data_IF_969618409695
#
_entry.id   IF_969618409695
#
_cell.length_a   1.000
_cell.length_b   1.000
_cell.length_c   1.000
_cell.angle_alpha   90.00
_cell.angle_beta   90.00
_cell.angle_gamma   90.00
#
_symmetry.space_group_name_H-M   'P 1'
#
loop_
_entity.id
_entity.type
_entity.pdbx_description
1 polymer ?
#
# COMPACT_ATOMS: atom_id res chain seq x y z
N UNK A 1 -12.19 -12.40 6.48
CA UNK A 1 -11.67 -13.36 5.90
C UNK A 1 -10.48 -12.65 4.89
N UNK A 2 -10.97 -11.81 3.36
CA UNK A 2 -9.80 -11.97 2.07
C UNK A 2 -9.16 -10.57 2.88
N UNK A 3 -9.41 -9.29 3.64
CA UNK A 3 -8.70 -8.45 4.38
C UNK A 3 -7.32 -9.24 5.08
N UNK A 4 -7.91 -9.66 6.34
CA UNK A 4 -6.75 -10.32 7.62
C UNK A 4 -6.11 -11.01 6.31
N UNK A 5 -6.12 -12.04 5.80
CA UNK A 5 -5.63 -12.89 5.00
C UNK A 5 -4.16 -12.29 4.14
N UNK A 6 -5.00 -11.12 3.07
CA UNK A 6 -3.48 -10.62 2.56
C UNK A 6 -2.27 -9.82 3.66
N UNK A 7 -3.11 -9.26 4.70
CA UNK A 7 -2.77 -8.34 5.84
C UNK A 7 -1.45 -9.56 6.70
N UNK A 8 -2.60 -10.50 6.92
CA UNK A 8 -1.03 -11.43 7.49
C UNK A 8 -0.06 -12.27 6.84
N UNK A 9 -0.69 -12.26 5.62
CA UNK A 9 0.58 -13.24 4.60
C UNK A 9 1.68 -11.84 4.25
N UNK A 10 0.79 -10.67 4.02
CA UNK A 10 1.72 -9.86 4.14
C UNK A 10 2.72 -9.52 5.41
N UNK A 11 2.27 -9.20 6.47
CA UNK A 11 2.84 -9.32 7.69
C UNK A 11 4.51 -10.42 7.83
N UNK A 12 3.92 -11.59 7.35
CA UNK A 12 3.90 -13.12 7.64
C UNK A 12 5.84 -12.79 6.83
N UNK A 13 5.85 -12.51 5.33
CA UNK A 13 6.65 -12.08 5.01
C UNK A 13 7.56 -11.55 5.14
N UNK A 14 7.30 -10.42 5.37
CA UNK A 14 7.69 -8.78 6.59
C UNK A 14 8.53 -9.37 7.42
N UNK A 15 8.06 -9.95 8.60
CA UNK A 15 8.87 -10.74 9.33
C UNK A 15 9.93 -11.99 8.94
N UNK A 16 9.78 -12.66 8.03
CA UNK A 16 10.47 -13.41 7.28
C UNK A 16 11.88 -13.29 6.93
N UNK A 17 11.64 -11.74 6.13
CA UNK A 17 12.48 -10.72 5.71
C UNK A 17 13.50 -10.55 6.75
N UNK A 18 14.57 -11.29 7.05
CA UNK A 18 15.06 -10.92 7.92
C UNK A 18 15.98 -9.31 8.19
N UNK A 19 15.94 -7.98 9.02
CA UNK A 19 16.42 -7.03 8.94
C UNK A 19 17.58 -7.08 8.50
N UNK A 20 17.96 -6.29 6.99
CA UNK A 20 19.23 -5.77 6.79
C UNK A 20 19.52 -6.75 5.89
N UNK A 21 18.89 -8.39 5.12
CA UNK A 21 19.27 -9.00 4.44
C UNK A 21 18.58 -8.43 3.02
N UNK A 22 17.74 -7.66 2.51
CA UNK A 22 17.55 -7.04 1.27
C UNK A 22 16.40 -6.66 1.31
N UNK A 23 15.59 -6.21 -0.25
CA UNK A 23 14.68 -5.33 -0.42
C UNK A 23 13.96 -6.60 -0.68
N UNK A 24 12.59 -6.88 -0.40
CA UNK A 24 11.15 -7.84 -0.51
C UNK A 24 10.23 -6.97 -1.68
N UNK A 25 9.94 -7.34 -2.82
CA UNK A 25 9.59 -7.20 -3.65
C UNK A 25 7.83 -8.12 -4.44
N UNK A 26 6.98 -7.52 -3.85
CA UNK A 26 5.57 -8.12 -3.58
C UNK A 26 4.94 -7.26 -4.81
N UNK A 27 4.76 -8.25 -6.21
CA UNK A 27 3.68 -8.27 -7.20
C UNK A 27 2.56 -8.63 -7.39
N UNK A 28 1.72 -7.45 -7.06
CA UNK A 28 0.08 -8.22 -7.24
C UNK A 28 -1.00 -7.39 -7.48
N UNK A 29 -2.12 -7.45 -6.74
CA UNK A 29 -3.26 -6.84 -7.66
C UNK A 29 -3.42 -5.28 -6.99
N UNK A 30 -4.44 -4.44 -7.80
CA UNK A 30 -4.41 -3.01 -6.75
C UNK A 30 -5.17 -3.62 -5.81
N UNK A 31 -5.78 -4.08 -4.68
CA UNK A 31 -6.12 -4.41 -3.40
C UNK A 31 -5.52 -4.45 -2.58
N UNK A 32 -4.34 -5.30 -3.12
CA UNK A 32 -3.15 -5.55 -2.01
C UNK A 32 -1.93 -4.45 -1.93
N UNK A 33 -2.35 -3.52 -3.39
CA UNK A 33 -1.95 -2.17 -2.92
C UNK A 33 -1.87 -1.75 -1.75
N UNK A 34 -3.52 -1.54 -1.99
CA UNK A 34 -4.22 -0.69 -0.76
C UNK A 34 -4.51 -1.32 0.75
N UNK A 35 -4.09 -2.73 0.85
CA UNK A 35 -4.36 -3.27 1.61
C UNK A 35 -2.81 -3.24 2.61
N UNK A 36 -1.84 -3.59 1.71
CA UNK A 36 -0.32 -3.15 2.59
C UNK A 36 0.32 -1.91 3.03
N UNK A 37 -0.49 -0.86 1.70
CA UNK A 37 -0.77 0.63 2.56
C UNK A 37 -1.45 0.52 4.13
N UNK A 38 -2.35 0.28 4.03
CA UNK A 38 -3.17 0.17 5.22
C UNK A 38 -2.35 -0.76 6.23
N UNK A 39 -1.49 -1.81 6.54
CA UNK A 39 -0.91 -2.51 6.91
C UNK A 39 0.02 -2.25 7.94
N UNK A 40 0.73 -1.19 6.64
CA UNK A 40 2.33 -0.53 7.59
C UNK A 40 2.38 0.77 7.34
N UNK A 41 1.33 1.11 6.65
CA UNK A 41 1.39 2.79 6.86
C UNK A 41 1.00 3.38 8.59
N UNK A 42 1.84 4.07 9.07
CA UNK A 42 1.71 4.41 10.66
C UNK A 42 0.17 4.96 11.14
N UNK A 43 0.00 5.84 10.17
CA UNK A 43 -1.58 6.23 10.19
C UNK A 43 -2.47 5.49 10.54
N UNK A 44 -2.28 3.95 9.91
CA UNK A 44 -3.75 3.13 9.92
C UNK A 44 -2.93 2.02 11.22
N UNK A 45 -2.14 1.83 12.37
CA UNK A 45 -1.70 0.96 13.11
C UNK A 45 -3.01 1.24 14.04
N UNK A 46 -3.77 2.40 14.13
CA UNK A 46 -4.93 2.51 15.11
C UNK A 46 -6.50 2.06 14.63
N UNK A 47 -6.06 2.22 13.51
CA UNK A 47 -7.86 1.80 12.75
C UNK A 47 -7.06 1.15 11.37
N UNK A 48 -6.98 -0.24 11.58
CA UNK A 48 -6.66 -1.05 10.13
C UNK A 48 -7.51 -0.73 8.93
N UNK A 49 -7.09 -0.37 7.92
CA UNK A 49 -7.39 0.38 6.41
C UNK A 49 -8.33 -1.13 6.12
N UNK A 50 -9.36 -1.30 5.88
CA UNK A 50 -9.66 -2.51 5.20
C UNK A 50 -10.77 -2.13 3.58
N UNK A 51 -10.45 -2.80 2.67
CA UNK A 51 -10.92 -2.79 1.38
C UNK A 51 -12.06 -3.23 1.43
N UNK A 52 -13.15 -2.22 1.10
CA UNK A 52 -14.57 -2.61 0.88
C UNK A 52 -14.97 -3.00 -0.78
N UNK A 53 -15.95 -3.60 -1.05
CA UNK A 53 -16.35 -4.02 -2.28
C UNK A 53 -17.00 -2.78 -2.99
N UNK A 54 -17.37 -1.93 -2.54
CA UNK A 54 -17.40 -0.51 -2.81
C UNK A 54 -16.04 0.04 -3.69
N UNK A 55 -14.47 -0.36 -2.55
CA UNK A 55 -13.27 0.03 -2.78
C UNK A 55 -12.52 -0.51 -3.69
N UNK A 56 -13.40 -1.90 -4.84
CA UNK A 56 -13.26 -2.69 -5.01
C UNK A 56 -13.06 -2.07 -6.73
N UNK A 57 -14.52 -1.75 -6.63
CA UNK A 57 -15.38 -1.23 -8.10
C UNK A 57 -14.22 0.28 -8.43
N UNK A 58 -13.41 -0.24 -9.85
CA UNK A 58 -12.55 0.92 -9.84
C UNK A 58 -11.71 1.31 -9.87
N UNK A 59 -10.97 0.45 -8.76
CA UNK A 59 -9.99 0.18 -7.76
C UNK A 59 -8.46 0.36 -9.10
N UNK A 60 -8.48 0.53 -10.41
CA UNK A 60 -7.35 0.89 -10.99
C UNK A 60 -7.62 2.16 -10.98
N UNK A 61 -8.92 3.02 -11.39
CA UNK A 61 -8.26 4.84 -10.99
C UNK A 61 -7.32 4.75 -10.07
N UNK A 62 -7.69 4.96 -8.76
CA UNK A 62 -6.97 5.90 -7.63
C UNK A 62 -5.32 4.29 -7.35
N UNK A 63 -5.13 3.45 -8.46
CA UNK A 63 -4.42 2.49 -7.93
C UNK A 63 -3.80 2.29 -9.34
N UNK A 64 -2.93 2.91 -10.45
CA UNK A 64 -3.12 2.45 -11.82
C UNK A 64 -1.84 1.10 -11.47
N UNK A 65 -1.81 0.83 -12.89
CA UNK A 65 -1.10 -0.80 -13.48
C UNK A 65 0.43 -0.32 -13.14
N UNK A 66 1.21 -0.91 -12.58
CA UNK A 66 2.65 -0.62 -11.98
C UNK A 66 2.86 0.29 -10.87
N UNK A 67 2.12 0.37 -9.95
CA UNK A 67 2.01 1.49 -8.99
C UNK A 67 2.59 0.86 -7.96
N UNK A 68 3.15 1.39 -7.15
CA UNK A 68 4.26 0.52 -6.33
C UNK A 68 3.61 1.47 -4.51
N UNK A 69 3.80 0.63 -3.87
CA UNK A 69 4.39 1.28 -2.38
C UNK A 69 5.18 0.95 -1.60
N UNK A 70 6.07 1.82 -0.87
CA UNK A 70 7.69 1.03 -0.65
C UNK A 70 7.34 1.78 0.81
N UNK A 71 7.84 0.60 1.58
CA UNK A 71 7.87 0.85 3.36
C UNK A 71 9.08 0.30 3.86
N UNK A 72 10.38 1.20 4.12
CA UNK A 72 11.44 0.96 4.68
C UNK A 72 11.19 0.71 6.29
N UNK A 73 11.86 -0.33 6.79
CA UNK A 73 11.65 -1.17 8.28
C UNK A 73 13.10 -0.19 9.24
N UNK A 74 12.52 0.94 10.15
CA UNK A 74 13.75 1.28 10.54
C UNK A 74 14.28 0.11 11.94
N UNK A 75 15.67 0.09 11.95
CA UNK A 75 16.22 -0.97 12.75
C UNK A 75 16.11 -0.47 13.98
N UNK A 76 15.86 0.39 14.77
CA UNK A 76 16.27 0.49 16.29
C UNK A 76 14.77 0.72 16.94
N UNK A 77 13.42 1.01 16.24
CA UNK A 77 12.12 0.84 16.61
C UNK A 77 11.17 -0.15 16.13
N UNK A 78 11.55 -1.20 14.81
CA UNK A 78 11.11 -1.68 14.50
C UNK A 78 9.67 -1.27 12.83
N UNK A 79 9.53 -0.11 13.30
CA UNK A 79 8.63 0.70 12.84
C UNK A 79 9.06 1.06 11.63
N UNK A 80 7.51 0.95 10.37
CA UNK A 80 7.59 1.00 9.21
C UNK A 80 7.48 2.83 8.73
N UNK A 81 8.42 2.89 7.71
CA UNK A 81 8.01 4.53 7.58
C UNK A 81 7.77 4.10 5.90
N UNK A 82 6.42 4.96 5.37
CA UNK A 82 6.70 5.16 3.84
C UNK A 82 7.50 6.09 3.29
N UNK A 83 7.64 5.52 2.00
CA UNK A 83 8.59 6.50 1.32
C UNK A 83 7.99 6.49 0.07
N UNK A 84 7.54 8.02 -0.13
CA UNK A 84 6.27 8.63 -1.16
C UNK A 84 6.80 7.92 -2.88
N UNK A 85 8.64 8.70 -2.49
CA UNK A 85 8.79 8.64 -4.12
C UNK A 85 9.96 8.07 -3.73
N UNK A 86 10.24 6.65 -3.52
CA UNK A 86 11.26 5.38 -3.50
C UNK A 86 11.58 4.92 -5.29
N UNK A 87 10.54 4.93 -6.04
CA UNK A 87 10.58 4.82 -7.76
C UNK A 87 10.61 5.88 -7.96
N UNK A 88 11.09 5.99 -9.69
CA UNK A 88 10.79 7.77 -10.12
C UNK A 88 9.18 6.89 -10.93
N UNK A 89 8.34 7.58 -11.64
CA UNK A 89 7.43 7.36 -12.18
C UNK A 89 7.56 6.73 -13.12
N UNK A 90 6.53 5.56 -13.91
CA UNK A 90 6.97 5.16 -14.73
C UNK A 90 5.71 6.16 -15.74
N UNK A 91 6.19 6.87 -16.78
CA UNK A 91 4.69 7.21 -17.44
C UNK A 91 5.22 6.60 -19.12
N UNK A 92 4.31 5.93 -19.35
CA UNK A 92 4.17 5.66 -21.14
C UNK A 92 2.53 6.12 -21.27
N UNK A 93 2.72 6.48 -22.40
CA UNK A 93 2.06 6.96 -23.74
C UNK A 93 0.64 6.85 -22.76
N UNK A 94 0.06 8.93 -22.36
CA UNK A 94 -0.80 9.10 -21.16
C UNK A 94 -1.11 8.24 -20.44
N UNK A 95 -0.43 7.59 -19.71
CA UNK A 95 -0.36 6.41 -18.56
C UNK A 95 0.72 7.04 -17.15
N UNK A 96 -0.46 7.17 -16.48
CA UNK A 96 0.86 7.60 -15.30
C UNK A 96 0.65 6.17 -14.22
N UNK A 97 1.81 5.84 -13.60
CA UNK A 97 1.87 4.53 -11.91
C UNK A 97 1.98 5.27 -11.21
N UNK A 98 1.14 6.62 -11.03
CA UNK A 98 1.03 7.65 -9.40
C UNK A 98 0.23 7.00 -8.58
N UNK A 99 -0.26 6.63 -7.91
CA UNK A 99 -1.09 6.21 -7.03
C UNK A 99 -2.06 7.59 -6.75
N UNK A 100 -3.25 7.73 -6.31
CA UNK A 100 -3.74 8.56 -6.07
C UNK A 100 -3.73 8.30 -4.35
N UNK A 101 -3.08 9.80 -3.65
CA UNK A 101 -3.08 9.45 -2.45
C UNK A 101 -3.78 9.88 -1.52
N UNK A 102 -4.52 10.84 -2.02
CA UNK A 102 -6.12 10.85 -1.25
C UNK A 102 -7.11 9.72 -0.98
N UNK A 103 -7.09 9.24 -1.93
CA UNK A 103 -7.52 7.79 -1.61
C UNK A 103 -7.03 7.14 -0.83
N UNK A 104 -5.62 6.68 -1.37
CA UNK A 104 -4.71 5.62 -0.16
C UNK A 104 -4.44 6.34 0.76
N UNK A 105 -4.44 7.20 1.43
CA UNK A 105 -4.39 8.30 2.66
C UNK A 105 -5.50 8.36 3.29
N UNK A 106 -6.58 8.60 2.64
CA UNK A 106 -7.92 8.91 3.19
C UNK A 106 -7.71 10.36 3.80
N UNK A 107 -7.08 11.08 2.87
CA UNK A 107 -6.95 12.45 3.59
C UNK A 107 -8.24 13.19 2.81
N UNK A 108 -9.45 13.15 2.60
CA UNK A 108 -10.73 13.64 1.67
C UNK A 108 -11.57 12.83 2.65
N UNK A 109 -12.46 13.38 3.47
CA UNK A 109 -13.90 12.94 3.75
C UNK A 109 -14.50 12.94 2.97
N UNK A 110 -15.69 11.84 2.54
CA UNK A 110 -16.32 11.90 0.87
C UNK A 110 -16.99 13.07 1.16
N UNK A 111 -16.53 14.12 -0.39
CA UNK A 111 -18.18 14.97 -0.27
C UNK A 111 -19.39 14.01 -0.91
N UNK A 112 -20.58 14.32 0.07
CA UNK A 112 -21.39 13.88 -0.28
C UNK A 112 -21.93 14.45 -1.91
N UNK A 113 -22.29 13.84 -2.47
CA UNK A 113 -22.94 13.98 -3.58
C UNK A 113 -24.58 13.52 -3.60
#
# INVERSE_FOLDING_TARGET
>A
MYNDRVQSTLQYIANKSAPGRGTVLVAAHASTVDLAFGKFHPRFLKAPRLTTPENLVNISLPIPYSSNVTFMRNSDDEQWQYIREALPPITYRNFSNRLNHDFIERSQTPQQQ
#
